data_IF_593148073957
#
_entry.id   IF_593148073957
#
_cell.length_a   1.000
_cell.length_b   1.000
_cell.length_c   1.000
_cell.angle_alpha   90.00
_cell.angle_beta   90.00
_cell.angle_gamma   90.00
#
_symmetry.space_group_name_H-M   'P 1'
#
loop_
_entity.id
_entity.type
_entity.pdbx_description
1 polymer ?
#
# COMPACT_ATOMS: atom_id res chain seq x y z
N UNK A 1 13.61 11.15 -6.84
CA UNK A 1 12.35 12.38 -6.38
C UNK A 1 11.25 11.60 -7.51
N UNK A 2 10.21 11.22 -6.97
CA UNK A 2 8.81 10.40 -7.63
C UNK A 2 8.34 9.25 -6.73
N UNK A 3 8.08 9.82 -5.46
CA UNK A 3 7.64 9.56 -4.40
C UNK A 3 5.68 9.82 -4.84
N UNK A 4 5.23 8.40 -4.94
CA UNK A 4 3.72 8.14 -4.86
C UNK A 4 3.42 9.11 -3.76
N UNK A 5 3.89 9.11 -2.58
CA UNK A 5 3.60 9.67 -1.30
C UNK A 5 3.40 11.12 -0.92
N UNK A 6 4.41 12.03 -1.49
CA UNK A 6 4.49 13.24 -1.64
C UNK A 6 3.18 14.04 -1.71
N UNK A 7 2.79 13.92 -2.88
CA UNK A 7 1.45 14.52 -3.62
C UNK A 7 0.07 13.45 -2.66
N UNK A 8 0.23 12.45 -2.55
CA UNK A 8 -1.02 11.82 -1.72
C UNK A 8 -1.26 11.95 -0.26
N UNK A 9 -0.69 13.23 0.26
CA UNK A 9 -0.68 13.78 1.57
C UNK A 9 -1.80 15.16 1.44
N UNK A 10 -1.71 15.34 0.94
CA UNK A 10 -2.96 16.45 0.74
C UNK A 10 -3.86 15.85 -0.05
N UNK A 11 -3.72 15.22 -1.22
CA UNK A 11 -5.24 14.52 -1.71
C UNK A 11 -5.80 13.66 -0.86
N UNK A 12 -5.46 13.01 0.26
CA UNK A 12 -6.38 12.30 0.86
C UNK A 12 -7.20 12.96 1.73
N UNK A 13 -6.88 14.07 2.06
CA UNK A 13 -7.43 15.03 3.18
C UNK A 13 -8.77 15.91 2.29
N UNK A 14 -8.90 15.65 0.78
CA UNK A 14 -9.66 16.52 0.44
C UNK A 14 -11.61 15.50 0.21
N UNK A 15 -11.11 13.85 0.47
CA UNK A 15 -12.12 13.48 0.21
C UNK A 15 -12.79 13.54 -1.51
N UNK A 16 -12.09 13.75 -2.62
CA UNK A 16 -12.38 13.69 -3.80
C UNK A 16 -12.20 12.44 -4.31
N UNK A 17 -13.93 11.83 -4.31
CA UNK A 17 -14.31 10.56 -5.24
C UNK A 17 -13.10 10.51 -6.59
N UNK A 18 -13.25 11.60 -7.38
CA UNK A 18 -13.14 11.72 -8.60
C UNK A 18 -11.67 11.64 -8.65
N UNK A 19 -10.91 12.07 -7.93
CA UNK A 19 -9.59 12.47 -7.67
C UNK A 19 -8.87 10.74 -7.41
N UNK A 20 -10.06 9.84 -6.21
CA UNK A 20 -9.71 8.63 -5.87
C UNK A 20 -10.03 7.83 -7.10
N UNK A 21 -10.71 8.02 -7.77
CA UNK A 21 -11.19 7.19 -8.94
C UNK A 21 -9.94 7.36 -9.72
N UNK A 22 -9.64 8.51 -10.59
CA UNK A 22 -8.63 9.00 -11.47
C UNK A 22 -7.17 8.07 -10.84
N UNK A 23 -7.08 8.09 -9.48
CA UNK A 23 -5.69 7.35 -8.62
C UNK A 23 -5.52 5.85 -9.21
N UNK A 24 -7.11 5.37 -8.76
CA UNK A 24 -7.03 3.68 -9.01
C UNK A 24 -7.23 3.55 -9.91
N UNK A 25 -7.80 3.79 -11.05
CA UNK A 25 -7.51 3.98 -12.71
C UNK A 25 -5.74 3.66 -12.89
N UNK A 26 -5.04 4.85 -12.72
CA UNK A 26 -3.43 4.79 -12.69
C UNK A 26 -2.58 3.94 -12.39
N UNK A 27 -2.76 3.77 -11.16
CA UNK A 27 -2.66 2.28 -10.07
C UNK A 27 -2.34 1.36 -10.69
N UNK A 28 -3.53 0.82 -11.69
CA UNK A 28 -3.99 -0.47 -12.64
C UNK A 28 -3.65 -0.56 -13.90
N UNK A 29 -3.18 1.10 -13.99
CA UNK A 29 -1.86 0.49 -15.73
C UNK A 29 -0.93 -0.38 -15.27
N UNK A 30 -0.78 -0.90 -16.70
CA UNK A 30 1.04 -2.01 -17.20
C UNK A 30 1.44 -1.62 -16.79
N UNK A 31 1.88 0.16 -17.17
CA UNK A 31 3.02 0.81 -16.42
C UNK A 31 3.40 0.69 -14.92
N UNK A 32 2.39 0.83 -14.19
CA UNK A 32 2.35 0.99 -12.81
C UNK A 32 3.18 -0.19 -12.37
N UNK A 33 1.97 -1.81 -12.81
CA UNK A 33 2.11 -2.87 -12.52
C UNK A 33 3.56 -3.45 -12.60
N UNK A 34 4.20 -3.25 -13.97
CA UNK A 34 5.18 -3.39 -13.97
C UNK A 34 6.47 -2.56 -13.17
N UNK A 35 6.42 -1.33 -12.63
CA UNK A 35 7.11 -0.93 -12.24
C UNK A 35 7.06 -1.23 -10.78
N UNK A 36 5.53 -1.81 -10.04
CA UNK A 36 5.79 -2.44 -9.24
C UNK A 36 6.33 -3.64 -8.80
N UNK A 37 6.61 -4.48 -9.48
CA UNK A 37 7.97 -5.83 -10.14
C UNK A 37 8.91 -5.78 -9.96
N UNK A 38 9.37 -4.57 -10.80
CA UNK A 38 11.00 -4.31 -10.84
C UNK A 38 11.69 -3.36 -9.88
N UNK A 39 10.70 -2.84 -8.94
CA UNK A 39 11.13 -1.59 -7.94
C UNK A 39 10.74 -1.93 -6.87
N UNK A 40 11.26 -2.94 -6.26
CA UNK A 40 11.07 -3.52 -4.84
C UNK A 40 10.99 -2.07 -3.68
N UNK A 41 11.76 -1.11 -3.69
CA UNK A 41 10.96 0.68 -3.11
C UNK A 41 9.76 0.88 -3.37
N UNK A 42 9.67 1.26 -4.81
CA UNK A 42 8.21 1.71 -5.25
C UNK A 42 7.02 0.76 -4.72
N UNK A 43 7.38 -0.66 -4.54
CA UNK A 43 6.33 -1.64 -3.96
C UNK A 43 5.70 -1.69 -2.46
N UNK A 44 6.87 -0.69 -1.50
CA UNK A 44 7.30 -0.85 -0.39
C UNK A 44 6.67 0.98 0.22
N UNK A 45 6.82 1.75 -0.41
CA UNK A 45 5.87 3.07 -0.61
C UNK A 45 4.63 2.79 -0.78
N UNK A 46 3.96 2.09 -2.02
CA UNK A 46 2.89 1.85 -1.73
C UNK A 46 2.21 1.18 -1.16
N UNK A 47 2.83 -0.22 -0.43
CA UNK A 47 1.98 -0.40 0.88
C UNK A 47 2.04 0.72 1.66
N UNK A 48 2.97 1.56 2.16
CA UNK A 48 2.98 2.10 3.34
C UNK A 48 1.89 3.05 2.98
N UNK A 49 1.73 3.75 1.84
CA UNK A 49 0.66 5.02 1.82
C UNK A 49 -0.90 4.23 1.61
N UNK A 50 -1.24 3.10 0.89
CA UNK A 50 -2.45 2.53 0.91
C UNK A 50 -2.41 2.19 2.67
N UNK A 51 -1.60 1.74 3.28
CA UNK A 51 -2.00 1.16 4.67
C UNK A 51 -1.79 2.31 5.94
N UNK A 52 -1.45 3.31 5.34
CA UNK A 52 -1.39 4.68 6.20
C UNK A 52 -2.65 5.15 6.89
N UNK A 53 -3.73 5.79 6.08
CA UNK A 53 -4.91 6.10 6.28
C UNK A 53 -6.02 5.07 6.00
N UNK A 54 -6.37 4.12 7.34
CA UNK A 54 -7.13 3.48 7.45
C UNK A 54 -8.64 4.19 7.83
N UNK A 55 -8.13 6.02 8.01
CA UNK A 55 -9.57 7.06 8.36
C UNK A 55 -9.53 8.09 7.68
N UNK A 56 -8.65 8.04 6.12
CA UNK A 56 -8.78 8.91 5.43
C UNK A 56 -10.23 8.76 4.68
N UNK A 57 -11.22 9.19 5.34
CA UNK A 57 -13.29 9.39 4.81
C UNK A 57 -13.29 8.14 4.45
N UNK A 58 -14.56 7.87 3.81
CA UNK A 58 -15.46 6.69 3.88
C UNK A 58 -14.84 6.27 2.08
N UNK A 59 -14.23 6.97 1.38
CA UNK A 59 -14.68 6.38 0.16
C UNK A 59 -12.71 6.12 -0.32
N UNK A 60 -11.73 6.23 0.36
CA UNK A 60 -10.32 5.40 0.19
C UNK A 60 -10.57 3.92 0.90
N UNK A 61 -10.84 3.39 2.04
CA UNK A 61 -10.62 2.33 2.48
C UNK A 61 -10.80 1.21 1.52
N UNK A 62 -12.19 1.51 1.06
CA UNK A 62 -12.45 0.40 -0.22
C UNK A 62 -11.65 0.11 -1.24
N UNK A 63 -11.02 1.54 -1.82
CA UNK A 63 -9.81 1.62 -3.02
C UNK A 63 -8.70 1.19 -2.88
N UNK A 64 -8.47 1.72 -1.51
CA UNK A 64 -7.10 1.50 -0.70
C UNK A 64 -6.84 -0.02 -0.78
N UNK A 65 -8.15 -1.04 -0.12
CA UNK A 65 -8.10 -2.67 -0.02
C UNK A 65 -8.50 -3.43 -1.20
N UNK A 66 -9.00 -2.79 -2.68
CA UNK A 66 -8.96 -3.44 -3.61
C UNK A 66 -7.55 -3.31 -4.35
N UNK A 67 -6.75 -2.45 -4.32
CA UNK A 67 -5.27 -1.60 -4.86
C UNK A 67 -4.49 -2.77 -4.46
N UNK A 68 -4.33 -3.05 -2.74
CA UNK A 68 -3.43 -4.16 -2.18
C UNK A 68 -3.59 -5.34 -2.82
N UNK A 69 -5.02 -6.26 -3.14
CA UNK A 69 -5.44 -7.29 -3.51
C UNK A 69 -5.27 -7.73 -5.23
N UNK A 70 -5.63 -6.28 -5.80
CA UNK A 70 -5.89 -6.82 -7.28
C UNK A 70 -3.97 -6.47 -7.76
N UNK A 71 -3.56 -5.40 -7.61
CA UNK A 71 -2.73 -4.46 -7.98
C UNK A 71 -1.51 -4.80 -7.03
N UNK A 72 -0.95 -4.42 -6.02
CA UNK A 72 0.28 -4.70 -4.83
C UNK A 72 0.97 -6.34 -4.62
N UNK A 73 -0.54 -7.38 -4.46
CA UNK A 73 -0.38 -8.53 -4.46
C UNK A 73 0.15 -9.20 -5.37
N UNK A 74 -0.68 -9.23 -6.70
CA UNK A 74 0.30 -10.29 -7.59
C UNK A 74 1.44 -10.01 -8.28
N UNK A 75 1.90 -8.34 -8.19
CA UNK A 75 3.16 -7.78 -8.21
C UNK A 75 3.91 -8.51 -7.31
N UNK A 76 3.66 -8.43 -6.27
CA UNK A 76 4.78 -8.79 -4.98
C UNK A 76 4.98 -10.54 -5.13
N UNK A 77 3.84 -11.11 -6.02
CA UNK A 77 3.80 -12.38 -5.94
C UNK A 77 4.95 -12.96 -7.11
N UNK A 78 4.71 -11.98 -8.01
CA UNK A 78 5.46 -11.90 -9.08
C UNK A 78 7.05 -11.96 -9.18
N UNK A 79 7.75 -11.20 -7.81
CA UNK A 79 8.46 -10.52 -7.22
C UNK A 79 9.77 -12.28 -7.25
N UNK A 80 11.06 -11.41 -6.92
CA UNK A 80 12.00 -12.92 -6.56
C UNK A 80 11.45 -12.81 -4.86
N UNK A 81 11.99 -13.73 -4.34
CA UNK A 81 12.15 -13.95 -2.86
C UNK A 81 12.92 -13.07 -2.14
N UNK A 82 14.35 -12.32 -3.46
CA UNK A 82 14.65 -11.47 -2.36
C UNK A 82 14.46 -9.75 -2.94
N UNK A 83 13.62 -9.64 -3.92
CA UNK A 83 12.98 -8.45 -4.25
C UNK A 83 11.94 -8.24 -2.83
N UNK A 84 11.38 -9.24 -2.48
CA UNK A 84 10.10 -9.24 -1.28
C UNK A 84 10.63 -8.99 -0.17
N UNK A 85 11.87 -9.27 0.14
CA UNK A 85 13.06 -9.21 1.17
C UNK A 85 13.38 -7.69 1.24
N UNK A 86 13.71 -7.07 0.33
CA UNK A 86 14.09 -5.79 0.08
C UNK A 86 12.61 -5.32 0.40
N UNK A 87 11.66 -5.46 -0.13
CA UNK A 87 10.09 -4.46 0.35
C UNK A 87 10.26 -4.59 1.36
N UNK A 88 10.23 -5.72 2.49
CA UNK A 88 10.35 -5.67 3.66
C UNK A 88 11.18 -4.80 4.32
N UNK A 89 12.21 -4.94 4.08
CA UNK A 89 13.73 -3.99 4.78
C UNK A 89 13.17 -2.55 4.44
N UNK A 90 12.69 -2.37 3.12
CA UNK A 90 11.98 -0.78 2.82
C UNK A 90 10.99 -0.19 3.31
N UNK A 91 10.19 -1.15 4.22
CA UNK A 91 8.22 -0.90 4.67
C UNK A 91 9.02 -0.74 5.85
N UNK A 92 10.39 -1.34 6.43
CA UNK A 92 10.67 -1.21 8.36
C UNK A 92 11.44 -0.14 8.30
N UNK A 93 11.91 0.75 7.05
CA UNK A 93 13.17 1.88 7.32
C UNK A 93 11.82 3.20 6.77
N UNK A 94 11.19 3.20 6.17
CA UNK A 94 10.15 3.95 6.11
C UNK A 94 8.72 3.92 7.20
N UNK A 95 8.54 3.17 8.17
CA UNK A 95 7.57 2.89 8.54
C UNK A 95 7.94 2.61 10.17
N UNK A 96 6.86 2.57 11.21
CA UNK A 96 6.82 2.17 12.73
C UNK A 96 7.18 1.18 12.56
N UNK A 97 7.73 0.64 13.73
CA UNK A 97 8.41 -0.57 13.95
C UNK A 97 7.73 -1.91 13.94
N UNK A 98 6.22 -2.12 13.10
CA UNK A 98 5.39 -2.84 13.60
C UNK A 98 5.04 -3.16 11.97
N UNK A 99 5.61 -2.00 10.83
CA UNK A 99 5.00 -2.48 9.49
C UNK A 99 5.82 -3.55 8.63
N UNK A 100 6.82 -3.67 8.97
CA UNK A 100 7.31 -5.15 8.11
C UNK A 100 6.50 -6.20 8.64
N UNK A 101 6.45 -6.51 9.75
CA UNK A 101 5.49 -7.40 10.54
C UNK A 101 4.46 -7.61 9.83
N UNK A 102 3.41 -5.91 10.02
CA UNK A 102 1.94 -6.34 9.07
C UNK A 102 1.90 -6.53 7.56
N UNK A 103 3.60 -6.44 6.88
CA UNK A 103 3.55 -6.76 5.37
C UNK A 103 3.59 -7.87 5.36
N UNK A 104 4.77 -8.97 5.91
CA UNK A 104 4.66 -10.29 6.32
C UNK A 104 3.57 -11.17 6.56
N UNK A 105 2.76 -10.49 7.79
CA UNK A 105 1.28 -10.92 7.67
C UNK A 105 0.40 -10.79 6.65
N UNK A 106 0.28 -10.15 5.58
CA UNK A 106 -0.33 -9.89 4.71
C UNK A 106 -0.17 -10.43 3.49
N UNK A 107 1.30 -10.34 2.86
CA UNK A 107 2.19 -11.26 2.00
C UNK A 107 1.30 -12.69 2.32
N UNK A 108 1.77 -13.43 3.55
CA UNK A 108 1.39 -14.80 4.03
C UNK A 108 -0.06 -15.06 3.81
N UNK A 109 -1.07 -14.15 4.39
CA UNK A 109 -2.41 -14.29 4.72
C UNK A 109 -3.44 -14.53 3.57
N UNK A 110 -4.01 -14.83 2.93
CA UNK A 110 -4.74 -14.89 0.93
C UNK A 110 -6.12 -14.48 1.81
N UNK A 111 -6.37 -14.05 3.50
CA UNK A 111 -8.08 -13.29 3.23
C UNK A 111 -7.86 -12.01 3.87
N UNK A 112 -8.16 -10.72 3.55
CA UNK A 112 -8.13 -9.69 3.94
C UNK A 112 -9.25 -9.20 5.24
N UNK A 113 -9.76 -9.80 5.24
CA UNK A 113 -10.77 -9.93 7.01
C UNK A 113 -10.52 -9.49 7.77
N UNK A 114 -8.94 -9.86 8.04
CA UNK A 114 -7.94 -9.26 8.98
C UNK A 114 -7.25 -8.06 9.22
N UNK A 115 -7.18 -7.86 8.07
CA UNK A 115 -6.07 -6.47 7.68
C UNK A 115 -6.70 -5.18 8.07
N UNK A 116 -7.95 -4.69 8.15
CA UNK A 116 -8.65 -3.80 8.29
C UNK A 116 -9.19 -3.31 9.93
N UNK A 117 -8.70 -4.68 10.70
CA UNK A 117 -8.97 -4.60 12.13
C UNK A 117 -7.86 -4.19 12.64
N UNK A 118 -6.60 -4.61 12.11
CA UNK A 118 -5.32 -4.97 12.85
C UNK A 118 -4.57 -3.45 12.77
N UNK A 119 -4.99 -2.95 11.34
CA UNK A 119 -4.30 -1.94 10.88
C UNK A 119 -5.13 -0.12 11.65
N UNK A 120 -6.19 -0.32 11.53
CA UNK A 120 -7.34 0.56 12.13
C UNK A 120 -6.97 0.67 13.99
N UNK A 121 -6.61 -0.95 14.56
CA UNK A 121 -6.45 -0.91 15.81
C UNK A 121 -5.18 -0.13 16.29
N UNK A 122 -4.06 -0.41 15.52
CA UNK A 122 -2.54 0.29 15.43
C UNK A 122 -1.98 1.69 15.35
N UNK A 123 -2.85 2.01 14.95
CA UNK A 123 -2.79 3.94 14.66
C UNK A 123 -3.24 4.69 15.64
N UNK A 124 -3.26 4.04 16.61
CA UNK A 124 -3.53 4.68 18.73
C UNK A 124 -2.28 4.76 19.03
N UNK A 125 -1.68 5.78 18.88
CA UNK A 125 -0.44 6.28 20.00
C UNK A 125 0.95 7.27 18.77
N UNK A 126 0.49 8.47 19.20
CA UNK A 126 1.59 9.78 18.86
C UNK A 126 1.30 10.90 18.60
#
# INVERSE_FOLDING_TARGET
PDRPGAELYDFVHGDDAELIAAYDRTARTETVRTRLRTQPAYAADCFTVWTAHPHAGRTWPPVAAALLDEVLRPAVRAMSAEDVAEVEATVGRTGSSGRAEAFRTWNRSSTLGRLGRRIAGRVRRG
#
